data_IF_046931324824
#
_entry.id   IF_046931324824
#
_cell.length_a   1.000
_cell.length_b   1.000
_cell.length_c   1.000
_cell.angle_alpha   90.00
_cell.angle_beta   90.00
_cell.angle_gamma   90.00
#
_symmetry.space_group_name_H-M   'P 1'
#
loop_
_entity.id
_entity.type
_entity.pdbx_description
1 polymer ?
#
# COMPACT_ATOMS: atom_id res chain seq x y z
N UNK A 1 43.59 15.70 42.12
CA UNK A 1 43.06 14.78 41.91
C UNK A 1 41.71 15.51 41.44
N UNK A 2 40.86 15.57 40.80
CA UNK A 2 39.62 15.98 40.16
C UNK A 2 38.79 15.84 39.17
N UNK A 3 38.87 14.57 38.59
CA UNK A 3 38.19 14.35 37.48
C UNK A 3 37.24 13.03 37.65
N UNK A 4 36.92 12.26 37.88
CA UNK A 4 35.80 10.74 37.84
C UNK A 4 34.53 11.21 38.22
N UNK A 5 33.94 11.83 39.34
CA UNK A 5 32.52 12.11 39.19
C UNK A 5 32.36 13.23 37.79
N UNK A 6 32.32 14.41 37.87
CA UNK A 6 32.25 15.52 36.86
C UNK A 6 31.80 14.38 35.30
N UNK A 7 32.33 13.84 34.71
CA UNK A 7 32.65 12.83 33.88
C UNK A 7 31.26 12.13 33.88
N UNK A 8 31.30 11.35 35.25
CA UNK A 8 29.46 11.14 35.07
C UNK A 8 28.60 11.81 34.65
N UNK A 9 28.60 12.89 35.41
CA UNK A 9 27.48 13.74 35.27
C UNK A 9 27.44 14.18 34.04
N UNK A 10 28.63 14.73 33.26
CA UNK A 10 28.64 14.88 32.15
C UNK A 10 27.78 14.04 31.08
N UNK A 11 27.95 12.70 31.10
CA UNK A 11 27.97 11.47 30.10
C UNK A 11 26.06 11.53 30.48
N UNK A 12 25.85 11.92 31.52
CA UNK A 12 24.28 10.96 32.67
C UNK A 12 23.21 12.41 31.44
N UNK A 13 24.04 13.57 31.61
CA UNK A 13 23.79 14.50 31.44
C UNK A 13 23.34 14.80 29.61
N UNK A 14 24.16 14.62 29.12
CA UNK A 14 24.52 14.16 27.68
C UNK A 14 23.45 13.24 27.31
N UNK A 15 23.34 12.36 27.72
CA UNK A 15 22.55 11.16 27.36
C UNK A 15 20.91 11.67 27.86
N UNK A 16 20.84 12.06 28.89
CA UNK A 16 19.31 12.68 29.06
C UNK A 16 18.70 13.31 27.98
N UNK A 17 19.83 14.62 27.37
CA UNK A 17 19.49 15.73 26.13
C UNK A 17 19.40 14.86 25.15
N UNK A 18 19.99 13.59 25.00
CA UNK A 18 19.98 13.10 23.50
C UNK A 18 18.42 11.83 23.49
N UNK A 19 18.08 11.35 24.52
CA UNK A 19 16.41 10.99 24.65
C UNK A 19 15.45 11.79 24.86
N UNK A 20 15.68 13.34 24.73
CA UNK A 20 14.71 14.30 25.07
C UNK A 20 14.96 14.76 23.14
N UNK A 21 15.71 14.78 22.57
CA UNK A 21 15.89 14.60 20.91
C UNK A 21 15.41 14.04 20.12
N UNK A 22 15.40 12.93 20.68
CA UNK A 22 15.19 11.34 19.99
C UNK A 22 13.67 10.83 19.70
N UNK A 23 12.28 11.65 20.06
CA UNK A 23 11.36 12.13 20.26
C UNK A 23 11.09 12.57 18.53
N UNK A 24 11.84 11.94 17.79
CA UNK A 24 11.25 12.13 16.66
C UNK A 24 9.66 12.06 16.46
N UNK A 25 9.17 13.00 16.28
CA UNK A 25 7.01 13.27 16.35
C UNK A 25 7.68 12.35 15.04
N UNK A 26 6.15 11.53 14.68
CA UNK A 26 6.33 11.39 13.21
C UNK A 26 5.53 11.72 12.76
N UNK A 27 6.35 12.71 11.26
CA UNK A 27 5.93 13.13 10.48
C UNK A 27 4.73 12.82 10.46
N UNK A 28 3.91 14.33 10.44
CA UNK A 28 2.08 14.04 10.17
C UNK A 28 2.17 13.23 9.39
N UNK A 29 1.49 12.16 9.23
CA UNK A 29 0.81 11.23 7.95
C UNK A 29 -0.36 11.84 7.32
N UNK A 30 0.11 12.05 6.05
CA UNK A 30 -1.32 12.51 5.34
C UNK A 30 -2.15 11.36 5.52
N UNK A 31 -3.42 11.58 5.99
CA UNK A 31 -4.57 10.78 6.09
C UNK A 31 -5.07 11.65 4.45
N UNK A 32 -5.99 11.14 3.74
CA UNK A 32 -6.41 11.72 2.82
C UNK A 32 -5.24 11.59 1.23
N UNK A 33 -4.22 11.30 1.65
CA UNK A 33 -2.93 10.81 0.40
C UNK A 33 -3.76 9.91 -0.44
N UNK A 34 -3.99 9.89 -1.70
CA UNK A 34 -4.00 9.30 -3.02
C UNK A 34 -3.10 8.90 -3.40
N UNK A 35 -3.43 7.79 -4.55
CA UNK A 35 -2.19 7.48 -5.84
C UNK A 35 -3.58 6.79 -6.35
N UNK A 36 -3.36 6.30 -7.26
CA UNK A 36 -3.96 6.00 -8.47
C UNK A 36 -3.51 4.95 -9.96
N UNK A 37 -4.19 3.58 -10.26
CA UNK A 37 -3.62 3.19 -11.50
C UNK A 37 -4.87 3.00 -12.02
N UNK A 38 -4.79 3.09 -13.45
CA UNK A 38 -5.20 3.40 -14.58
C UNK A 38 -4.82 1.70 -15.32
N UNK A 39 -6.26 0.87 -16.01
CA UNK A 39 -5.68 -0.50 -16.17
C UNK A 39 -6.35 -0.67 -17.41
N UNK A 40 -5.54 -0.19 -18.83
CA UNK A 40 -6.47 -0.04 -20.02
C UNK A 40 -6.96 -1.02 -20.70
N UNK A 41 -6.42 -2.08 -20.49
CA UNK A 41 -6.59 -3.55 -21.27
C UNK A 41 -7.60 -4.45 -20.13
N UNK A 42 -8.03 -3.96 -19.25
CA UNK A 42 -9.34 -4.22 -18.45
C UNK A 42 -9.93 -3.45 -18.19
N UNK A 43 -9.58 -2.05 -18.54
CA UNK A 43 -11.12 -0.82 -18.60
C UNK A 43 -11.01 -0.93 -17.54
N UNK A 44 -10.28 -1.10 -16.42
CA UNK A 44 -10.29 -0.66 -14.90
C UNK A 44 -9.66 0.48 -14.45
N UNK A 45 -10.12 1.07 -13.25
CA UNK A 45 -9.39 1.90 -12.35
C UNK A 45 -8.91 1.63 -10.92
N UNK A 46 -8.07 1.28 -10.15
CA UNK A 46 -7.83 1.12 -8.60
C UNK A 46 -7.69 2.89 -7.99
N UNK A 47 -8.57 2.93 -7.16
CA UNK A 47 -7.92 4.60 -6.22
C UNK A 47 -7.21 3.85 -4.39
N UNK A 48 -6.03 4.08 -4.50
CA UNK A 48 -5.04 3.93 -3.07
C UNK A 48 -5.15 5.42 -1.98
N UNK A 49 -6.05 5.42 -1.32
CA UNK A 49 -6.10 6.08 -0.30
C UNK A 49 -5.71 5.82 1.19
N UNK A 50 -5.12 6.53 1.92
CA UNK A 50 -4.69 6.43 3.16
C UNK A 50 -5.63 6.79 3.83
N UNK A 51 -5.93 6.23 4.81
CA UNK A 51 -7.37 6.09 5.79
C UNK A 51 -6.79 6.79 7.13
N UNK A 52 -5.45 6.32 7.42
CA UNK A 52 -5.31 6.39 8.80
C UNK A 52 -3.39 6.32 8.61
N UNK A 53 -2.61 6.43 9.61
CA UNK A 53 -1.10 6.54 10.08
C UNK A 53 -0.50 4.85 9.44
N UNK A 54 -1.43 4.01 9.62
CA UNK A 54 -0.97 2.63 9.20
C UNK A 54 -1.32 1.90 7.96
N UNK A 55 -2.71 2.35 7.23
CA UNK A 55 -3.47 1.54 6.57
C UNK A 55 -3.96 2.40 5.27
N UNK A 56 -3.94 1.84 3.67
CA UNK A 56 -4.58 1.79 2.70
C UNK A 56 -5.60 1.53 2.75
N UNK A 57 -6.58 1.78 1.78
CA UNK A 57 -7.96 1.11 1.29
C UNK A 57 -7.59 1.54 -0.47
N UNK A 58 -7.78 0.31 -0.79
CA UNK A 58 -7.64 0.40 -2.35
C UNK A 58 -9.54 0.26 -2.72
N UNK A 59 -10.06 0.70 -3.33
CA UNK A 59 -11.33 1.14 -4.53
C UNK A 59 -10.90 1.03 -5.88
N UNK A 60 -11.82 0.04 -6.65
CA UNK A 60 -11.85 -0.63 -7.62
C UNK A 60 -13.16 -0.93 -8.47
N UNK A 61 -12.62 -1.04 -9.66
CA UNK A 61 -13.40 -1.86 -10.56
C UNK A 61 -12.89 -2.07 -12.08
N UNK A 62 -12.84 -3.17 -12.34
CA UNK A 62 -12.87 -3.98 -13.91
C UNK A 62 -13.97 -3.99 -14.93
N UNK A 63 -13.86 -3.54 -15.83
CA UNK A 63 -15.13 -3.59 -16.99
C UNK A 63 -14.95 -4.75 -17.67
N UNK A 64 -14.12 -4.89 -18.69
CA UNK A 64 -13.90 -6.19 -19.41
C UNK A 64 -12.45 -6.95 -18.58
N UNK A 65 -12.14 -8.48 -19.29
CA UNK A 65 -11.14 -9.24 -19.03
C UNK A 65 -11.49 -10.02 -18.32
N UNK A 66 -12.33 -9.95 -17.42
CA UNK A 66 -12.66 -10.91 -16.61
C UNK A 66 -13.64 -12.37 -17.61
N UNK A 67 -13.20 -12.96 -17.89
CA UNK A 67 -14.60 -13.73 -18.59
C UNK A 67 -15.17 -15.08 -17.94
N UNK A 68 -14.41 -15.44 -16.72
CA UNK A 68 -15.01 -16.58 -15.94
C UNK A 68 -15.31 -16.36 -14.37
N UNK A 69 -16.40 -16.76 -14.28
CA UNK A 69 -16.92 -16.49 -12.29
C UNK A 69 -16.24 -17.55 -11.69
N UNK A 70 -14.62 -17.43 -11.82
CA UNK A 70 -13.97 -18.03 -10.43
C UNK A 70 -12.84 -16.88 -9.87
N UNK A 71 -13.43 -16.75 -9.31
CA UNK A 71 -12.52 -15.17 -8.23
C UNK A 71 -11.20 -16.68 -7.79
N UNK A 72 -10.96 -17.34 -7.65
CA UNK A 72 -9.44 -18.14 -7.28
C UNK A 72 -8.63 -18.25 -8.39
N UNK A 73 -9.24 -17.93 -9.61
CA UNK A 73 -8.12 -17.84 -10.92
C UNK A 73 -7.57 -16.17 -11.19
N UNK A 74 -8.21 -15.66 -10.28
CA UNK A 74 -7.84 -14.08 -10.65
C UNK A 74 -7.08 -13.59 -9.12
N UNK A 75 -6.23 -12.86 -9.79
CA UNK A 75 -4.98 -12.08 -8.82
C UNK A 75 -4.80 -10.74 -9.20
N UNK A 76 -4.47 -10.10 -8.22
CA UNK A 76 -3.89 -8.82 -7.71
C UNK A 76 -2.29 -9.19 -7.46
N UNK A 77 -1.25 -8.27 -7.97
CA UNK A 77 0.00 -8.37 -7.52
C UNK A 77 0.25 -6.96 -7.63
N UNK A 78 1.19 -6.34 -6.74
CA UNK A 78 1.72 -5.57 -6.40
C UNK A 78 3.03 -5.85 -6.12
N UNK A 79 3.83 -5.11 -7.12
CA UNK A 79 5.70 -5.23 -7.65
C UNK A 79 5.90 -6.66 -7.75
N UNK A 80 6.80 -7.26 -6.20
CA UNK A 80 7.23 -8.41 -6.67
C UNK A 80 6.69 -9.26 -5.14
N UNK A 81 5.60 -8.50 -4.75
CA UNK A 81 5.07 -9.43 -3.30
C UNK A 81 3.97 -10.38 -3.94
N UNK A 82 3.55 -11.39 -3.10
CA UNK A 82 2.56 -12.50 -2.84
C UNK A 82 1.74 -11.96 -3.77
N UNK A 83 1.13 -12.48 -4.97
CA UNK A 83 -0.14 -12.35 -5.29
C UNK A 83 -1.59 -13.05 -4.52
N UNK A 84 -2.43 -11.45 -4.50
CA UNK A 84 -3.53 -12.20 -3.85
C UNK A 84 -4.76 -12.44 -4.95
N UNK A 85 -5.61 -13.39 -4.17
CA UNK A 85 -6.50 -13.92 -5.40
C UNK A 85 -7.92 -12.75 -5.03
N UNK A 86 -8.56 -12.93 -5.90
CA UNK A 86 -9.82 -11.85 -5.82
C UNK A 86 -11.01 -12.34 -4.92
N UNK A 87 -10.49 -13.79 -4.40
CA UNK A 87 -11.96 -14.59 -3.62
C UNK A 87 -10.89 -13.69 -2.12
N UNK A 88 -9.37 -13.35 -1.41
CA UNK A 88 -8.82 -13.27 -0.45
C UNK A 88 -9.29 -11.63 -0.85
N UNK A 89 -9.35 -11.00 -1.68
CA UNK A 89 -9.61 -9.59 -1.68
C UNK A 89 -11.00 -9.24 -1.59
N UNK A 90 -11.62 -9.88 -1.49
CA UNK A 90 -13.63 -10.15 -1.46
C UNK A 90 -14.24 -9.64 -2.90
N UNK A 91 -13.31 -9.67 -4.32
CA UNK A 91 -13.75 -8.89 -5.13
C UNK A 91 -14.57 -10.05 -5.96
N UNK A 92 -15.88 -9.51 -6.22
CA UNK A 92 -17.02 -10.40 -7.06
C UNK A 92 -16.99 -10.04 -8.08
N UNK A 93 -16.96 -11.13 -9.00
CA UNK A 93 -16.81 -11.07 -10.82
C UNK A 93 -18.62 -10.80 -11.26
N UNK A 94 -18.69 -10.25 -12.18
CA UNK A 94 -19.77 -9.61 -12.88
C UNK A 94 -19.12 -9.28 -14.35
N UNK A 95 -18.95 -10.52 -15.01
CA UNK A 95 -18.52 -11.08 -16.23
C UNK A 95 -18.83 -9.90 -17.28
N UNK A 96 -18.35 -9.18 -17.79
CA UNK A 96 -16.72 -9.38 -18.40
C UNK A 96 -15.58 -8.94 -17.43
N UNK A 97 -16.49 -8.12 -15.88
CA UNK A 97 -15.70 -7.49 -14.96
C UNK A 97 -15.61 -7.88 -13.89
N UNK A 98 -15.59 -7.01 -12.89
CA UNK A 98 -16.16 -6.75 -11.28
C UNK A 98 -17.55 -6.24 -10.89
N UNK A 99 -18.03 -6.34 -9.94
CA UNK A 99 -18.67 -5.40 -9.43
C UNK A 99 -17.49 -4.00 -8.57
N UNK A 100 -17.85 -2.63 -8.23
CA UNK A 100 -17.34 -2.34 -7.49
C UNK A 100 -16.89 -2.67 -6.43
N UNK A 101 -15.51 -2.78 -5.76
CA UNK A 101 -14.99 -3.28 -4.64
C UNK A 101 -13.82 -2.85 -4.05
N UNK A 102 -13.57 -2.90 -2.67
CA UNK A 102 -13.08 -2.30 -1.73
C UNK A 102 -12.51 -3.00 -0.80
N UNK A 103 -10.99 -2.88 -0.16
CA UNK A 103 -9.83 -3.83 0.32
C UNK A 103 -9.38 -3.09 1.27
N UNK A 104 -8.91 -3.34 2.32
CA UNK A 104 -8.17 -2.12 3.33
C UNK A 104 -6.39 -3.46 3.72
N UNK A 105 -5.69 -2.66 3.65
CA UNK A 105 -4.00 -3.37 4.46
C UNK A 105 -3.37 -2.35 5.09
N UNK A 106 -2.64 -2.90 5.89
CA UNK A 106 -1.07 -2.36 6.19
C UNK A 106 -0.47 -1.80 5.17
N UNK A 107 0.37 -0.36 5.09
CA UNK A 107 0.72 0.41 4.46
C UNK A 107 0.69 1.89 4.58
N UNK A 108 1.64 2.20 3.60
CA UNK A 108 1.41 3.75 3.33
C UNK A 108 1.44 4.00 1.90
N UNK A 109 0.63 5.03 1.53
CA UNK A 109 0.27 5.34 -0.28
C UNK A 109 1.15 5.49 -1.32
N UNK A 110 2.37 6.74 -0.12
CA UNK A 110 3.74 7.34 -0.90
C UNK A 110 4.92 6.14 -1.07
N UNK A 111 4.56 4.89 -0.59
CA UNK A 111 5.58 3.55 -0.92
C UNK A 111 4.73 2.64 -2.05
N UNK A 112 3.41 3.10 -1.98
CA UNK A 112 2.85 2.40 -3.87
C UNK A 112 3.33 3.47 -4.92
N UNK A 113 3.19 4.36 -5.13
CA UNK A 113 3.71 5.44 -6.00
C UNK A 113 5.36 4.65 -6.68
N UNK A 114 4.81 4.71 -7.58
CA UNK A 114 6.04 4.04 -9.26
C UNK A 114 6.35 2.76 -8.94
N UNK A 115 5.48 1.80 -7.99
CA UNK A 115 5.71 0.37 -7.92
C UNK A 115 4.25 -0.07 -9.41
N UNK A 116 4.26 -1.20 -9.46
CA UNK A 116 3.54 -2.22 -10.85
C UNK A 116 2.30 -2.55 -10.05
N UNK A 117 1.56 -2.29 -10.48
CA UNK A 117 0.30 -3.35 -10.24
C UNK A 117 0.14 -3.99 -11.83
N UNK A 118 -0.45 -5.23 -11.19
CA UNK A 118 -0.83 -6.22 -12.38
C UNK A 118 -2.08 -7.18 -11.55
N UNK A 119 -2.70 -7.37 -12.76
CA UNK A 119 -3.75 -8.13 -12.82
C UNK A 119 -3.61 -9.11 -13.56
N UNK A 120 -3.93 -10.84 -13.16
CA UNK A 120 -3.48 -11.51 -13.77
C UNK A 120 -5.05 -12.78 -13.86
N UNK A 121 -4.48 -13.46 -14.87
CA UNK A 121 -5.41 -14.84 -14.81
C UNK A 121 -4.44 -16.19 -14.47
N UNK A 122 -4.85 -16.67 -13.43
CA UNK A 122 -3.36 -18.01 -13.00
C UNK A 122 -2.33 -17.15 -13.24
N UNK A 123 -1.36 -17.03 -13.90
CA UNK A 123 -0.05 -17.06 -14.00
C UNK A 123 0.27 -15.74 -15.53
N UNK A 124 -0.77 -15.63 -16.28
CA UNK A 124 -0.99 -15.06 -16.84
C UNK A 124 -1.29 -13.46 -16.75
N UNK A 125 -0.49 -12.44 -17.42
CA UNK A 125 -1.09 -10.96 -17.30
C UNK A 125 -1.98 -10.67 -17.97
N UNK A 126 -3.10 -10.10 -17.50
CA UNK A 126 -4.15 -9.40 -18.41
C UNK A 126 -3.90 -8.15 -18.36
N UNK A 127 -3.62 -7.29 -17.36
CA UNK A 127 -2.74 -6.05 -17.01
C UNK A 127 -1.60 -5.20 -16.69
N UNK A 128 -0.84 -4.77 -16.45
CA UNK A 128 0.27 -4.15 -15.57
C UNK A 128 0.47 -2.64 -15.86
N UNK A 129 0.17 -1.38 -15.04
CA UNK A 129 0.65 0.11 -14.97
C UNK A 129 0.93 -0.43 -13.90
N UNK A 130 1.92 1.20 -14.02
CA UNK A 130 2.32 1.94 -12.42
C UNK A 130 1.07 2.75 -11.75
N UNK A 131 1.41 2.67 -10.30
CA UNK A 131 0.83 3.58 -9.65
C UNK A 131 1.40 5.00 -9.71
N UNK A 132 0.38 5.81 -9.91
CA UNK A 132 0.90 7.26 -10.03
C UNK A 132 -0.10 7.96 -8.81
N UNK A 133 0.42 9.25 -8.29
CA UNK A 133 0.16 10.10 -7.57
C UNK A 133 -1.25 10.67 -7.97
N UNK A 134 -2.28 10.72 -7.53
CA UNK A 134 -3.22 10.73 -8.12
C UNK A 134 -3.25 12.54 -7.86
#
# INVERSE_FOLDING_TARGET
MMTKSKIFTFLAALLLICLVFSQASPLPRAVGDKAVVSLPKVDGKITFTQIDATHVKAEGQLHKGIEENKPDDYFVQLASLPKKSFTELGIKIKVPGTDPWSASDSGLVGQLIGLDLKILHKSEILDSEKITKA
#
